data_IF_627259856749
#
_entry.id   IF_627259856749
#
_cell.length_a   1.000
_cell.length_b   1.000
_cell.length_c   1.000
_cell.angle_alpha   90.00
_cell.angle_beta   90.00
_cell.angle_gamma   90.00
#
_symmetry.space_group_name_H-M   'P 1'
#
loop_
_entity.id
_entity.type
_entity.pdbx_description
1 polymer ?
#
# COMPACT_ATOMS: atom_id res chain seq x y z
N UNK A 1 -14.54 -36.70 3.11
CA UNK A 1 -13.73 -35.95 3.98
C UNK A 1 -12.99 -34.78 2.87
N UNK A 2 -13.50 -33.86 3.21
CA UNK A 2 -12.98 -32.48 2.15
C UNK A 2 -11.84 -32.80 1.58
N UNK A 3 -11.35 -32.73 0.78
CA UNK A 3 -9.70 -32.25 0.18
C UNK A 3 -9.67 -30.57 -0.20
N UNK A 4 -8.70 -30.36 0.10
CA UNK A 4 -7.80 -28.97 -0.74
C UNK A 4 -6.61 -29.28 -1.43
N UNK A 5 -6.15 -28.61 -2.23
CA UNK A 5 -5.07 -28.45 -2.96
C UNK A 5 -4.38 -27.03 -2.69
N UNK A 6 -4.70 -26.07 -2.02
CA UNK A 6 -3.73 -25.24 -1.07
C UNK A 6 -4.48 -24.50 -0.12
N UNK A 7 -3.72 -25.00 1.09
CA UNK A 7 -3.80 -24.42 2.38
C UNK A 7 -2.92 -22.77 2.89
N UNK A 8 -3.93 -21.88 3.18
CA UNK A 8 -3.16 -20.47 3.54
C UNK A 8 -3.47 -20.14 5.00
N UNK A 9 -2.19 -20.24 5.42
CA UNK A 9 -1.74 -20.26 7.07
C UNK A 9 -2.44 -18.53 7.44
N UNK A 10 -3.23 -17.85 7.95
CA UNK A 10 -3.34 -16.55 8.43
C UNK A 10 -5.12 -16.08 7.33
N UNK A 11 -5.63 -15.37 7.76
CA UNK A 11 -6.46 -14.75 7.40
C UNK A 11 -6.63 -13.19 7.54
N UNK A 12 -5.16 -12.49 7.51
CA UNK A 12 -5.10 -11.59 7.73
C UNK A 12 -4.70 -10.72 5.67
N UNK A 13 -4.57 -9.80 5.63
CA UNK A 13 -4.70 -8.96 4.58
C UNK A 13 -4.28 -9.53 3.37
N UNK A 14 -2.44 -9.85 3.77
CA UNK A 14 -1.75 -11.08 2.76
C UNK A 14 -2.58 -12.24 2.48
N UNK A 15 -3.51 -13.19 3.22
CA UNK A 15 -3.98 -14.37 3.00
C UNK A 15 -5.08 -13.94 2.45
N UNK A 16 -5.82 -13.11 2.47
CA UNK A 16 -7.40 -13.01 1.43
C UNK A 16 -6.95 -12.65 0.25
N UNK A 17 -6.00 -11.91 -0.16
CA UNK A 17 -5.46 -11.66 -1.41
C UNK A 17 -4.73 -12.64 -2.04
N UNK A 18 -3.84 -13.56 -1.12
CA UNK A 18 -4.00 -14.87 -2.15
C UNK A 18 -4.68 -15.73 -2.46
N UNK A 19 -5.93 -15.54 -1.42
CA UNK A 19 -7.03 -16.48 -1.93
C UNK A 19 -7.99 -16.02 -2.66
N UNK A 20 -8.08 -14.51 -2.60
CA UNK A 20 -8.92 -13.57 -3.88
C UNK A 20 -8.39 -14.02 -5.24
N UNK A 21 -6.96 -14.02 -5.07
CA UNK A 21 -6.35 -14.42 -6.65
C UNK A 21 -6.45 -15.72 -6.92
N UNK A 22 -5.84 -16.63 -6.03
CA UNK A 22 -6.58 -18.03 -6.28
C UNK A 22 -7.80 -18.56 -6.70
N UNK A 23 -8.48 -17.76 -6.37
CA UNK A 23 -10.22 -17.80 -6.49
C UNK A 23 -10.04 -17.67 -8.01
N UNK A 24 -9.65 -17.20 -9.07
CA UNK A 24 -9.40 -17.42 -10.67
C UNK A 24 -9.22 -18.99 -10.97
N UNK A 25 -8.62 -19.54 -10.55
CA UNK A 25 -8.18 -20.80 -10.77
C UNK A 25 -8.93 -22.10 -10.19
N UNK A 26 -9.39 -23.08 -10.75
CA UNK A 26 -9.94 -23.98 -10.61
C UNK A 26 -9.05 -24.75 -9.72
N UNK A 27 -9.37 -24.57 -8.48
CA UNK A 27 -8.39 -25.06 -7.70
C UNK A 27 -9.14 -25.27 -5.93
N UNK A 28 -9.53 -25.95 -4.88
CA UNK A 28 -9.58 -25.87 -3.68
C UNK A 28 -8.90 -25.41 -2.86
N UNK A 29 -9.54 -24.11 -2.00
CA UNK A 29 -8.23 -23.30 -1.01
C UNK A 29 -9.25 -23.59 -0.53
N UNK A 30 -8.25 -23.51 1.20
CA UNK A 30 -8.69 -23.39 2.36
C UNK A 30 -7.57 -22.22 3.05
N UNK A 31 -8.62 -21.19 3.83
CA UNK A 31 -7.81 -20.24 4.71
C UNK A 31 -7.95 -21.17 6.22
N UNK A 32 -7.03 -20.86 6.99
CA UNK A 32 -6.85 -21.35 8.16
C UNK A 32 -6.26 -19.87 9.34
N UNK A 33 -7.23 -19.62 10.25
CA UNK A 33 -7.01 -18.40 10.80
C UNK A 33 -6.88 -19.16 12.19
N UNK A 34 -5.97 -18.91 13.15
CA UNK A 34 -5.83 -19.02 14.71
C UNK A 34 -7.25 -18.03 15.54
N UNK A 35 -7.02 -16.99 14.82
CA UNK A 35 -8.25 -16.31 15.49
C UNK A 35 -10.24 -16.65 15.04
N UNK A 36 -10.64 -15.86 15.80
CA UNK A 36 -12.21 -16.26 15.69
C UNK A 36 -12.73 -15.86 14.46
N UNK A 37 -12.24 -15.19 13.90
CA UNK A 37 -12.46 -14.18 12.60
C UNK A 37 -11.27 -13.76 11.38
N UNK A 38 -11.29 -13.38 10.39
CA UNK A 38 -10.40 -12.64 10.03
C UNK A 38 -9.59 -11.20 9.96
N UNK A 39 -8.85 -11.09 9.92
CA UNK A 39 -8.24 -9.16 10.02
C UNK A 39 -7.70 -9.03 11.66
N UNK A 40 -8.13 -10.09 12.63
CA UNK A 40 -7.90 -9.68 13.78
C UNK A 40 -6.40 -9.20 14.27
N UNK A 41 -5.56 -9.33 13.29
CA UNK A 41 -4.21 -8.99 13.64
C UNK A 41 -3.73 -7.49 13.10
N UNK A 42 -2.76 -7.12 12.62
CA UNK A 42 -2.15 -5.81 11.97
C UNK A 42 -2.99 -5.71 10.70
N UNK A 43 -4.19 -6.35 10.15
CA UNK A 43 -4.48 -5.55 9.22
C UNK A 43 -6.28 -5.13 9.84
N UNK A 44 -5.80 -5.32 11.08
CA UNK A 44 -7.43 -4.32 11.37
C UNK A 44 -6.78 -3.58 12.58
N UNK A 45 -5.47 -3.52 13.24
CA UNK A 45 -4.94 -2.45 13.78
C UNK A 45 -3.62 -1.66 12.96
N UNK A 46 -4.24 -1.03 12.06
CA UNK A 46 -3.23 0.08 11.33
C UNK A 46 -4.16 1.31 10.75
N UNK A 47 -3.61 2.38 10.35
CA UNK A 47 -4.08 3.86 10.09
C UNK A 47 -4.49 3.80 9.07
N UNK A 48 -4.38 2.26 8.31
CA UNK A 48 -5.72 2.69 6.78
C UNK A 48 -5.05 3.22 5.64
N UNK A 49 -3.89 3.80 5.97
CA UNK A 49 -2.87 4.36 4.98
C UNK A 49 -2.04 3.93 3.68
N UNK A 50 -2.66 3.70 2.82
CA UNK A 50 -2.02 3.38 1.54
C UNK A 50 -0.44 4.28 1.16
N UNK A 51 0.45 3.61 1.22
CA UNK A 51 1.61 4.21 1.11
C UNK A 51 1.68 4.91 -0.16
N UNK A 52 2.60 5.84 -0.52
CA UNK A 52 2.47 6.43 -1.78
C UNK A 52 4.23 5.60 -2.63
N UNK A 53 5.15 5.01 -2.14
CA UNK A 53 6.03 4.30 -2.26
C UNK A 53 7.29 4.99 -3.09
N UNK A 54 7.20 6.28 -2.46
CA UNK A 54 8.55 7.35 -2.59
C UNK A 54 9.89 6.94 -1.58
N UNK A 55 9.32 5.86 -0.41
CA UNK A 55 10.49 6.11 0.86
C UNK A 55 11.02 4.72 0.45
N UNK A 56 10.67 3.88 0.28
CA UNK A 56 11.36 2.79 -0.25
C UNK A 56 12.57 2.73 -0.45
N UNK A 57 14.07 1.84 -0.41
CA UNK A 57 14.98 1.50 -1.07
C UNK A 57 14.83 1.36 -2.66
N UNK A 58 14.92 2.14 -3.58
CA UNK A 58 15.26 1.53 -4.99
C UNK A 58 15.32 0.22 -5.28
N UNK A 59 15.15 -0.44 -6.12
CA UNK A 59 15.64 -2.31 -6.55
C UNK A 59 15.43 -2.88 -5.55
N UNK A 60 14.41 -2.61 -4.32
CA UNK A 60 13.94 -3.61 -3.51
C UNK A 60 12.76 -4.21 -3.76
N UNK A 61 12.83 -5.22 -2.95
CA UNK A 61 11.20 -6.33 -3.38
C UNK A 61 9.99 -5.02 -2.85
N UNK A 62 10.49 -3.94 -1.53
CA UNK A 62 9.56 -3.61 -1.07
C UNK A 62 8.81 -2.24 -2.02
N UNK A 63 10.07 -2.07 -3.01
CA UNK A 63 9.63 -0.79 -3.68
C UNK A 63 8.87 -1.35 -4.40
N UNK A 64 9.11 -2.41 -5.55
CA UNK A 64 8.16 -2.76 -6.47
C UNK A 64 7.07 -3.51 -5.70
N UNK A 65 6.40 -3.69 -4.89
CA UNK A 65 5.29 -3.97 -4.39
C UNK A 65 4.45 -3.14 -3.91
N UNK A 66 5.43 -2.04 -3.10
CA UNK A 66 4.32 -0.62 -2.96
C UNK A 66 3.83 0.23 -4.00
N UNK A 67 4.31 0.34 -4.92
CA UNK A 67 4.03 1.30 -6.13
C UNK A 67 3.20 0.19 -6.29
N UNK A 68 3.07 -1.24 -6.63
CA UNK A 68 2.23 -1.30 -7.53
C UNK A 68 0.90 -2.02 -6.47
N UNK A 69 1.11 -2.18 -5.34
CA UNK A 69 -0.19 -2.33 -4.44
C UNK A 69 -0.89 -0.57 -4.25
N UNK A 70 -0.50 0.34 -4.06
CA UNK A 70 -0.73 1.65 -4.29
C UNK A 70 -1.66 1.63 -5.43
N UNK A 71 -1.48 1.45 -6.93
CA UNK A 71 -2.09 1.60 -7.95
C UNK A 71 -3.76 0.77 -8.02
N UNK A 72 -3.13 -0.53 -7.32
CA UNK A 72 -4.17 -1.62 -7.11
C UNK A 72 -5.01 -1.68 -6.11
N UNK A 73 -4.61 -0.49 -5.42
CA UNK A 73 -6.18 -0.38 -4.10
C UNK A 73 -7.05 0.75 -4.96
N UNK A 74 -6.87 1.64 -6.09
CA UNK A 74 -7.96 2.28 -6.57
C UNK A 74 -8.49 1.41 -7.46
N UNK A 75 -7.61 0.37 -8.19
CA UNK A 75 -8.95 -0.70 -9.44
C UNK A 75 -9.91 -1.69 -8.00
N UNK A 76 -9.54 -2.11 -6.88
CA UNK A 76 -10.12 -2.94 -5.85
C UNK A 76 -10.79 -2.44 -5.21
N UNK A 77 -10.80 -1.29 -4.65
CA UNK A 77 -11.57 -0.22 -4.26
C UNK A 77 -13.24 -0.14 -5.34
N UNK A 78 -13.05 -0.28 -6.57
CA UNK A 78 -13.99 -0.60 -7.32
C UNK A 78 -14.67 -1.62 -7.49
N UNK A 79 -14.17 -2.78 -7.40
CA UNK A 79 -13.97 -4.29 -7.70
C UNK A 79 -15.08 -4.18 -6.23
N UNK A 80 -14.03 -4.07 -5.08
CA UNK A 80 -14.77 -4.65 -4.34
C UNK A 80 -16.00 -3.73 -3.21
N UNK A 81 -15.84 -2.52 -3.81
CA UNK A 81 -16.90 -1.74 -3.16
C UNK A 81 -16.71 -1.22 -1.63
N UNK A 82 -14.90 -0.60 -1.23
CA UNK A 82 -14.57 -0.10 -0.60
C UNK A 82 -13.97 1.10 -0.77
N UNK A 83 -14.43 1.99 0.53
CA UNK A 83 -13.97 3.16 0.48
C UNK A 83 -12.68 3.74 0.44
N UNK A 84 -12.30 4.35 -0.54
CA UNK A 84 -10.92 4.48 -0.84
C UNK A 84 -10.76 5.75 -1.40
N UNK A 85 -10.04 6.87 -0.69
CA UNK A 85 -9.24 8.05 -1.41
C UNK A 85 -7.66 8.59 -1.92
N UNK A 86 -7.80 9.45 -2.47
CA UNK A 86 -5.85 9.61 -2.67
C UNK A 86 -5.89 11.32 -2.30
N UNK A 87 -6.07 11.35 -0.78
CA UNK A 87 -6.31 12.88 -0.54
C UNK A 87 -4.30 13.71 -1.00
N UNK A 88 -3.82 12.40 -0.95
CA UNK A 88 -2.05 12.54 -1.25
C UNK A 88 -1.51 12.72 -0.04
N UNK A 89 -0.29 12.93 0.36
CA UNK A 89 0.87 13.45 1.22
C UNK A 89 1.43 14.32 1.02
N UNK A 90 2.34 15.13 2.29
CA UNK A 90 3.29 16.24 2.38
C UNK A 90 4.15 15.89 3.43
N UNK A 91 5.63 15.88 2.91
CA UNK A 91 6.58 15.61 3.87
C UNK A 91 7.48 17.21 3.92
N UNK A 92 7.49 17.91 5.15
CA UNK A 92 7.76 18.69 5.46
C UNK A 92 9.22 19.32 5.42
N UNK A 93 9.89 20.35 5.26
CA UNK A 93 11.49 20.49 5.55
C UNK A 93 11.13 21.96 6.17
N UNK A 94 12.19 22.19 6.86
CA UNK A 94 11.84 22.93 7.98
C UNK A 94 13.58 23.99 7.92
N UNK A 95 14.60 23.10 7.38
CA UNK A 95 16.14 23.69 7.32
C UNK A 95 16.43 22.53 6.26
N UNK A 96 18.02 23.15 6.11
CA UNK A 96 18.39 23.02 4.54
C UNK A 96 18.53 21.16 4.74
N UNK A 97 18.90 20.54 5.59
CA UNK A 97 19.10 19.09 5.64
C UNK A 97 17.93 18.20 5.35
N UNK A 98 16.76 18.79 6.05
CA UNK A 98 14.94 18.55 5.34
C UNK A 98 15.21 18.52 4.04
N UNK A 99 15.88 19.88 3.73
CA UNK A 99 15.26 19.79 1.92
C UNK A 99 16.12 19.03 1.45
N UNK A 100 17.31 18.56 1.87
CA UNK A 100 18.24 17.55 1.01
C UNK A 100 17.57 16.28 0.80
N UNK A 101 17.09 16.02 2.14
CA UNK A 101 16.11 14.87 1.99
C UNK A 101 14.72 14.83 1.39
N UNK A 102 14.19 16.31 1.25
CA UNK A 102 13.10 16.14 0.22
C UNK A 102 13.58 15.75 -1.24
N UNK A 103 14.93 16.27 -1.38
CA UNK A 103 15.89 15.98 -3.19
C UNK A 103 16.17 14.44 -3.41
N UNK A 104 16.57 13.87 -2.23
CA UNK A 104 16.58 12.53 -2.20
C UNK A 104 14.99 11.69 -2.14
N UNK A 105 14.22 11.74 -1.78
CA UNK A 105 12.66 11.09 -1.68
C UNK A 105 12.19 11.48 -2.62
N UNK A 106 12.27 12.36 -3.34
CA UNK A 106 11.71 12.70 -4.99
C UNK A 106 12.66 11.97 -5.67
N UNK A 107 13.72 12.11 -6.22
CA UNK A 107 14.51 11.24 -6.80
C UNK A 107 14.23 9.31 -6.50
N UNK A 108 14.40 9.43 -4.99
CA UNK A 108 14.31 8.06 -5.21
C UNK A 108 12.83 7.43 -5.55
N UNK A 109 11.85 8.42 -5.45
CA UNK A 109 10.15 7.88 -5.70
C UNK A 109 10.08 7.80 -7.07
N UNK A 110 10.66 8.52 -8.06
CA UNK A 110 10.95 8.44 -9.83
C UNK A 110 11.87 7.49 -9.76
N UNK A 111 12.49 7.22 -9.47
CA UNK A 111 13.67 5.54 -9.76
C UNK A 111 12.16 4.68 -8.99
N UNK A 112 11.20 4.34 -8.48
CA UNK A 112 10.20 3.65 -7.44
C UNK A 112 8.94 3.73 -8.98
N UNK A 113 9.16 4.73 -9.88
CA UNK A 113 8.07 4.98 -10.81
C UNK A 113 6.61 5.50 -9.87
N UNK A 114 6.83 6.45 -9.04
CA UNK A 114 6.26 7.20 -8.54
C UNK A 114 5.47 8.26 -9.59
N UNK A 115 4.41 8.64 -9.88
CA UNK A 115 4.41 10.04 -10.36
C UNK A 115 3.75 11.18 -9.66
N UNK A 116 3.70 12.19 -9.98
CA UNK A 116 3.24 13.27 -9.44
C UNK A 116 4.09 13.93 -8.10
N UNK A 117 5.26 13.48 -7.77
CA UNK A 117 6.25 14.04 -6.79
C UNK A 117 6.60 15.28 -7.68
N UNK A 118 6.02 16.59 -6.56
CA UNK A 118 6.67 17.79 -6.37
C UNK A 118 7.16 18.26 -5.62
N UNK A 119 7.81 19.25 -5.75
CA UNK A 119 8.72 19.81 -4.07
C UNK A 119 8.03 21.29 -4.45
N UNK A 120 7.52 22.08 -3.30
CA UNK A 120 6.49 23.11 -3.60
C UNK A 120 6.80 24.07 -2.23
N UNK A 121 6.91 25.42 -2.74
CA UNK A 121 7.18 26.38 -1.61
C UNK A 121 6.09 26.36 -0.59
N UNK A 122 6.25 27.70 0.00
CA UNK A 122 5.23 28.03 1.33
C UNK A 122 4.22 28.22 0.99
N UNK A 123 3.87 29.10 -0.05
CA UNK A 123 3.08 29.71 -0.13
C UNK A 123 1.74 28.52 -0.90
N UNK A 124 2.19 27.55 -1.70
CA UNK A 124 1.54 26.46 -2.43
C UNK A 124 1.31 25.61 -1.00
N UNK A 125 2.26 25.47 -0.37
CA UNK A 125 1.86 24.63 1.28
C UNK A 125 -0.10 25.05 1.72
N UNK A 126 0.44 26.38 2.18
CA UNK A 126 -1.20 27.12 2.72
C UNK A 126 -2.31 26.76 1.60
N UNK A 127 -1.77 27.00 0.53
CA UNK A 127 -3.04 26.83 -0.38
C UNK A 127 -3.78 25.42 -0.28
N UNK A 128 -3.10 24.62 -0.13
CA UNK A 128 -3.62 22.97 0.37
C UNK A 128 -3.91 22.24 1.71
N UNK A 129 -3.18 23.21 2.36
CA UNK A 129 -3.54 22.98 4.19
C UNK A 129 -3.64 23.99 4.72
N UNK A 130 -4.55 24.77 4.74
CA UNK A 130 -4.66 26.18 5.09
C UNK A 130 -4.73 26.16 6.42
#
# INVERSE_FOLDING_TARGET
MQRYDIAIIGGGIVGCCIARQLARYDVNVAVVEAANDIACGSSKANGGLVHGGYDPKPDSMKAQVNARGCELYSQWSQELGFAFERPGSMVLAFNDEDRRTLDRLRAQGVKNGVSGLVIVGPKRIHELEP
#
